data_IF_961298468565
#
_entry.id   IF_961298468565
#
_cell.length_a   1.000
_cell.length_b   1.000
_cell.length_c   1.000
_cell.angle_alpha   90.00
_cell.angle_beta   90.00
_cell.angle_gamma   90.00
#
_symmetry.space_group_name_H-M   'P 1'
#
loop_
_entity.id
_entity.type
_entity.pdbx_description
1 polymer ?
#
# COMPACT_ATOMS: atom_id res chain seq x y z
N UNK A 1 4.30 -30.14 -3.32
CA UNK A 1 5.19 -29.80 -2.70
C UNK A 1 5.19 -28.45 -2.18
N UNK A 2 4.85 -28.13 -0.96
CA UNK A 2 4.65 -26.75 -0.93
C UNK A 2 6.05 -26.09 -0.86
N UNK A 3 6.39 -25.28 -1.10
CA UNK A 3 8.06 -23.91 -1.19
C UNK A 3 7.62 -23.32 -0.43
N UNK A 4 8.82 -23.18 0.75
CA UNK A 4 9.15 -22.17 1.74
C UNK A 4 9.75 -20.94 0.97
N UNK A 5 9.21 -19.83 1.37
CA UNK A 5 10.01 -18.87 0.34
C UNK A 5 11.41 -18.45 0.08
N UNK A 6 11.76 -18.90 1.04
CA UNK A 6 13.40 -18.53 1.38
C UNK A 6 14.62 -19.34 0.89
N UNK A 7 13.98 -20.01 -0.85
CA UNK A 7 15.36 -20.70 -1.42
C UNK A 7 15.63 -19.67 -2.21
N UNK A 8 15.64 -18.54 -2.14
CA UNK A 8 16.69 -17.49 -2.81
C UNK A 8 16.26 -17.46 -4.86
N UNK A 9 15.46 -18.07 -4.94
CA UNK A 9 14.19 -18.32 -6.29
C UNK A 9 13.58 -17.05 -6.35
N UNK A 10 14.40 -15.74 -7.51
CA UNK A 10 13.35 -14.63 -7.51
C UNK A 10 11.83 -15.07 -8.01
N UNK A 11 10.90 -13.96 -7.31
CA UNK A 11 9.48 -14.29 -7.66
C UNK A 11 9.26 -13.48 -9.08
N UNK A 12 8.89 -13.53 -9.77
CA UNK A 12 8.09 -12.43 -10.20
C UNK A 12 6.68 -12.26 -10.41
N UNK A 13 6.19 -10.97 -9.71
CA UNK A 13 5.22 -10.62 -9.92
C UNK A 13 4.97 -9.79 -11.13
N UNK A 14 3.57 -10.25 -11.98
CA UNK A 14 2.66 -9.52 -12.87
C UNK A 14 2.32 -7.77 -12.24
N UNK A 15 2.06 -6.65 -12.88
CA UNK A 15 1.02 -5.74 -12.13
C UNK A 15 -0.01 -6.52 -12.32
N UNK A 16 -1.09 -6.01 -11.10
CA UNK A 16 -2.31 -6.25 -11.50
C UNK A 16 -3.55 -5.81 -12.76
N UNK A 17 -2.65 -4.43 -13.49
CA UNK A 17 -3.68 -3.93 -14.49
C UNK A 17 -2.21 -3.18 -15.14
N UNK A 18 -2.76 -2.66 -16.44
CA UNK A 18 -2.02 -2.34 -17.15
C UNK A 18 -1.25 -0.77 -16.91
N UNK A 19 0.03 -0.22 -16.65
CA UNK A 19 0.31 0.96 -16.06
C UNK A 19 -0.31 2.02 -16.91
N UNK A 20 -1.01 2.62 -15.80
CA UNK A 20 -1.74 3.84 -17.14
C UNK A 20 -0.35 4.91 -17.12
N UNK A 21 -0.32 5.88 -18.40
CA UNK A 21 0.48 6.50 -18.56
C UNK A 21 0.56 7.89 -17.85
N UNK A 22 1.54 8.28 -17.15
CA UNK A 22 2.02 9.07 -15.88
C UNK A 22 1.19 8.83 -14.90
N UNK A 23 0.84 7.66 -14.11
CA UNK A 23 0.59 7.46 -13.03
C UNK A 23 1.54 6.40 -11.81
N UNK A 24 1.87 6.88 -11.01
CA UNK A 24 2.66 6.39 -9.98
C UNK A 24 2.19 5.25 -9.07
N UNK A 25 2.91 4.71 -8.76
CA UNK A 25 1.87 3.27 -7.46
C UNK A 25 3.19 3.37 -6.84
N UNK A 26 2.70 3.27 -5.42
CA UNK A 26 3.25 3.36 -3.78
C UNK A 26 2.97 1.53 -3.95
N UNK A 27 4.03 1.21 -3.64
CA UNK A 27 3.94 -0.17 -2.62
C UNK A 27 5.15 -0.34 -1.49
N UNK A 28 3.98 -1.46 -0.66
CA UNK A 28 4.92 -1.84 0.93
C UNK A 28 4.38 -3.33 0.56
N UNK A 29 5.80 -3.99 1.33
CA UNK A 29 5.74 -5.04 2.06
C UNK A 29 5.12 -5.38 3.52
N UNK A 30 4.44 -6.17 3.52
CA UNK A 30 4.18 -6.67 5.24
C UNK A 30 3.84 -7.93 5.15
N UNK A 31 3.39 -8.49 6.57
CA UNK A 31 2.61 -9.92 6.53
C UNK A 31 1.58 -9.47 7.59
N UNK A 32 0.85 -10.63 7.52
CA UNK A 32 -0.13 -10.97 8.55
C UNK A 32 0.16 -11.93 9.54
N UNK A 33 -0.10 -10.89 10.63
CA UNK A 33 0.66 -11.10 11.89
C UNK A 33 -0.22 -12.83 12.83
N UNK A 34 -1.33 -12.88 12.38
CA UNK A 34 -1.71 -14.02 12.79
C UNK A 34 -1.71 -15.40 12.47
N UNK A 35 -1.03 -15.14 11.24
CA UNK A 35 -0.52 -16.85 10.70
C UNK A 35 0.72 -16.65 10.03
N UNK A 36 1.19 -18.01 10.89
CA UNK A 36 2.43 -18.92 11.43
C UNK A 36 3.45 -18.89 10.43
N UNK A 37 3.38 -19.14 8.78
CA UNK A 37 4.17 -19.36 7.55
C UNK A 37 3.56 -18.27 6.20
N UNK A 38 4.11 -18.15 5.39
CA UNK A 38 4.55 -17.16 4.15
C UNK A 38 2.79 -16.39 3.73
N UNK A 39 2.73 -15.25 5.26
CA UNK A 39 1.58 -14.09 5.24
C UNK A 39 2.34 -13.21 4.49
N UNK A 40 3.05 -13.22 3.85
CA UNK A 40 3.62 -12.02 3.53
C UNK A 40 3.11 -11.33 2.73
N UNK A 41 2.70 -9.86 2.12
CA UNK A 41 1.29 -9.43 1.15
C UNK A 41 2.32 -8.12 0.58
N UNK A 42 1.80 -7.71 -0.54
CA UNK A 42 2.19 -6.90 -0.96
C UNK A 42 1.33 -5.84 -1.41
N UNK A 43 1.29 -4.77 -0.83
CA UNK A 43 0.27 -3.05 -0.73
C UNK A 43 1.12 -2.72 -2.04
N UNK A 44 -0.54 -2.03 -2.83
CA UNK A 44 -0.28 -1.22 -3.69
C UNK A 44 -1.26 0.06 -4.10
N UNK A 45 -0.81 1.12 -4.04
CA UNK A 45 -2.01 2.04 -4.45
C UNK A 45 -1.31 3.08 -5.16
N UNK A 46 -2.18 3.73 -5.93
CA UNK A 46 -1.95 5.04 -7.05
C UNK A 46 -1.58 6.23 -6.06
N UNK A 47 -0.74 7.10 -6.32
CA UNK A 47 -0.66 8.43 -6.03
C UNK A 47 -1.18 9.14 -6.00
N UNK A 48 -1.61 10.20 -5.12
CA UNK A 48 -2.83 11.27 -5.41
C UNK A 48 -1.90 12.55 -5.72
N UNK A 49 -2.67 12.37 -7.46
CA UNK A 49 -2.39 13.79 -8.32
C UNK A 49 -3.73 14.88 -8.08
N UNK A 50 -3.36 15.74 -8.47
CA UNK A 50 -4.49 16.43 -7.78
C UNK A 50 -6.06 16.59 -9.22
N UNK A 51 -6.10 15.89 -9.65
CA UNK A 51 -7.25 15.40 -10.18
C UNK A 51 -7.82 14.00 -10.01
N UNK A 52 -8.81 14.02 -8.78
CA UNK A 52 -9.07 12.67 -7.89
C UNK A 52 -9.62 11.72 -8.68
N UNK A 53 -8.83 10.33 -8.53
CA UNK A 53 -9.68 9.11 -7.75
C UNK A 53 -8.36 8.64 -6.68
N UNK A 54 -9.38 8.80 -5.57
CA UNK A 54 -8.65 8.26 -4.39
C UNK A 54 -9.01 6.58 -4.46
N UNK A 55 -8.50 5.38 -4.07
CA UNK A 55 -9.15 4.04 -3.93
C UNK A 55 -8.62 3.01 -4.63
N UNK A 56 -7.52 3.24 -5.37
CA UNK A 56 -6.91 1.43 -6.37
C UNK A 56 -5.86 1.18 -5.07
N UNK A 57 -6.59 0.95 -4.07
CA UNK A 57 -5.78 -0.37 -3.28
C UNK A 57 -5.45 -1.48 -3.97
N UNK A 58 -4.52 -2.02 -4.15
CA UNK A 58 -5.08 -3.35 -4.17
C UNK A 58 -3.51 -4.52 -3.11
N UNK A 59 -4.15 -5.63 -3.32
CA UNK A 59 -3.14 -6.12 -2.31
C UNK A 59 -2.73 -7.72 -2.77
N UNK A 60 -1.43 -7.64 -3.05
CA UNK A 60 -1.09 -9.54 -3.62
C UNK A 60 -0.66 -10.39 -2.09
N UNK A 61 -1.36 -11.48 -1.99
CA UNK A 61 -1.03 -12.52 -1.53
C UNK A 61 -0.06 -13.48 -2.02
N UNK A 62 1.21 -13.74 -1.16
CA UNK A 62 2.34 -15.10 -1.95
C UNK A 62 1.76 -16.19 -1.72
N UNK A 63 1.36 -16.53 -3.10
CA UNK A 63 0.52 -17.91 -3.10
C UNK A 63 -0.93 -17.95 -3.73
N UNK A 64 -1.22 -16.65 -3.96
CA UNK A 64 -2.56 -16.24 -4.85
C UNK A 64 -2.00 -15.48 -5.88
N UNK A 65 -3.47 -14.48 -6.02
CA UNK A 65 -3.06 -13.09 -7.11
C UNK A 65 -3.42 -12.06 -6.42
N UNK A 66 -3.27 -10.62 -7.38
CA UNK A 66 -3.65 -9.83 -6.89
C UNK A 66 -5.27 -9.81 -6.70
N UNK A 67 -5.86 -9.05 -5.89
CA UNK A 67 -7.25 -8.54 -5.36
C UNK A 67 -7.25 -7.43 -4.72
N UNK A 68 -8.24 -6.32 -5.14
CA UNK A 68 -8.85 -5.28 -4.76
C UNK A 68 -9.30 -5.11 -3.26
N UNK A 69 -9.16 -3.72 -2.88
CA UNK A 69 -8.97 -3.79 -1.30
C UNK A 69 -10.39 -2.61 -1.38
N UNK A 70 -11.32 -3.15 -0.40
CA UNK A 70 -12.45 -1.81 -0.40
C UNK A 70 -11.98 -0.99 0.76
N UNK A 71 -11.49 0.00 0.91
CA UNK A 71 -10.83 0.99 1.40
C UNK A 71 -11.59 2.31 1.35
N UNK A 72 -12.35 2.76 2.00
CA UNK A 72 -12.84 3.84 2.09
C UNK A 72 -11.88 4.90 1.82
N UNK A 73 -12.44 5.77 0.84
CA UNK A 73 -11.08 7.03 0.70
C UNK A 73 -11.03 8.22 2.01
N UNK A 74 -10.16 8.32 1.94
CA UNK A 74 -9.24 9.65 3.03
C UNK A 74 -9.43 10.71 2.84
N UNK A 75 -9.25 11.70 3.75
CA UNK A 75 -9.02 13.07 3.27
C UNK A 75 -7.57 13.60 3.35
N UNK A 76 -6.71 12.16 2.90
CA UNK A 76 -5.19 13.11 2.75
C UNK A 76 -4.37 11.78 2.00
N UNK A 77 -3.39 12.75 1.61
CA UNK A 77 -2.50 11.90 0.25
C UNK A 77 -1.18 11.90 0.69
N UNK A 78 -0.67 10.92 0.15
CA UNK A 78 0.68 10.51 0.29
C UNK A 78 1.09 10.36 -1.03
N UNK A 79 2.38 11.20 -0.91
CA UNK A 79 3.28 11.59 -2.08
C UNK A 79 4.68 10.99 -2.28
N UNK A 80 4.92 10.20 -3.42
CA UNK A 80 5.63 9.00 -4.02
C UNK A 80 6.92 9.37 -3.24
N UNK A 81 7.18 10.97 -3.02
CA UNK A 81 8.83 11.23 -2.22
C UNK A 81 8.79 11.08 -0.69
N UNK A 82 8.10 10.24 -0.27
CA UNK A 82 7.68 9.82 0.65
C UNK A 82 7.58 8.45 0.75
N UNK A 83 8.39 7.76 0.34
CA UNK A 83 8.44 6.41 0.42
C UNK A 83 8.05 5.95 1.88
N UNK A 84 7.49 4.99 1.85
CA UNK A 84 6.84 4.19 3.47
C UNK A 84 7.89 3.18 3.67
N UNK A 85 7.39 3.09 4.83
CA UNK A 85 8.55 1.84 5.53
C UNK A 85 7.95 0.97 6.07
N UNK A 86 8.21 -0.38 6.86
CA UNK A 86 7.59 -1.34 7.03
C UNK A 86 8.50 -1.77 8.21
N UNK A 87 7.62 -1.33 9.60
CA UNK A 87 7.67 -1.67 10.90
C UNK A 87 6.84 -2.65 11.36
N UNK A 88 7.67 -3.88 11.83
CA UNK A 88 7.01 -4.97 12.80
C UNK A 88 5.63 -5.66 11.63
N UNK A 89 5.47 -5.95 10.46
CA UNK A 89 4.66 -6.44 9.48
C UNK A 89 3.62 -5.38 9.06
N UNK A 90 3.61 -4.72 9.57
CA UNK A 90 2.73 -3.17 9.22
C UNK A 90 3.28 -2.12 8.34
N UNK A 91 2.87 -1.21 7.08
CA UNK A 91 3.81 -0.41 6.55
C UNK A 91 3.06 1.03 7.04
N UNK A 92 3.77 1.97 7.03
CA UNK A 92 3.56 3.12 7.39
C UNK A 92 3.81 4.40 6.43
N UNK A 93 3.73 5.27 6.35
CA UNK A 93 3.54 7.07 5.37
C UNK A 93 3.47 8.41 5.74
N UNK A 94 4.45 8.65 5.49
CA UNK A 94 3.69 10.38 5.87
C UNK A 94 3.07 10.92 5.12
N UNK A 95 1.82 11.14 5.45
CA UNK A 95 0.86 11.25 4.70
C UNK A 95 0.14 13.27 4.78
N UNK A 96 -0.29 13.75 4.14
CA UNK A 96 -0.82 15.29 4.38
C UNK A 96 -2.20 15.38 4.34
N UNK A 97 -2.87 15.89 5.23
CA UNK A 97 -4.52 16.37 4.92
C UNK A 97 -4.85 17.16 3.66
N UNK A 98 -5.64 16.75 2.71
CA UNK A 98 -5.97 17.46 1.80
C UNK A 98 -7.40 18.56 2.06
N UNK A 99 -6.70 19.88 2.75
CA UNK A 99 -7.18 20.51 2.91
C UNK A 99 -7.89 21.31 2.12
N UNK A 100 -8.85 21.91 1.42
CA UNK A 100 -9.66 22.65 0.30
C UNK A 100 -8.91 23.94 0.90
N UNK A 101 -7.90 24.53 0.54
CA UNK A 101 -7.41 26.04 0.13
C UNK A 101 -6.67 27.25 0.61
N UNK A 102 -6.16 26.73 1.56
CA UNK A 102 -5.69 28.60 2.00
C UNK A 102 -4.03 27.69 2.86
N UNK A 103 -3.72 27.01 2.96
CA UNK A 103 -2.27 26.74 3.42
C UNK A 103 -1.24 25.95 3.15
N UNK A 104 0.04 26.66 2.01
CA UNK A 104 0.84 25.46 1.43
C UNK A 104 1.56 24.14 1.98
N UNK A 105 1.17 24.68 3.17
CA UNK A 105 1.62 23.40 4.35
C UNK A 105 0.48 22.54 5.12
N UNK A 106 -0.63 21.82 4.36
CA UNK A 106 -1.38 20.83 4.91
C UNK A 106 -1.03 19.91 6.29
N UNK A 107 -1.01 19.80 7.26
CA UNK A 107 -1.24 18.70 8.39
C UNK A 107 -0.60 17.92 8.42
N UNK A 108 0.84 17.57 8.24
CA UNK A 108 1.03 16.40 7.89
C UNK A 108 1.06 15.32 9.29
N UNK A 109 1.20 13.90 9.04
CA UNK A 109 0.55 13.15 10.15
C UNK A 109 1.33 11.66 9.23
N UNK A 110 1.60 10.50 10.21
CA UNK A 110 1.88 9.14 10.06
C UNK A 110 0.92 8.46 9.89
N UNK A 111 0.42 7.77 8.83
CA UNK A 111 -0.72 7.06 8.46
C UNK A 111 -0.07 5.42 8.41
N UNK A 112 -0.77 4.58 8.40
CA UNK A 112 -0.40 2.93 9.15
C UNK A 112 -1.18 2.57 8.76
N UNK A 113 -0.71 0.72 7.78
CA UNK A 113 -2.21 0.30 6.80
C UNK A 113 -1.36 -1.17 7.59
N UNK A 114 -2.18 -1.85 8.00
CA UNK A 114 -2.62 -3.17 9.00
C UNK A 114 -2.63 -4.02 8.06
N UNK A 115 -1.77 -5.12 8.09
CA UNK A 115 -1.83 -6.04 6.95
C UNK A 115 -2.79 -7.18 7.39
N UNK A 116 -2.81 -7.55 8.52
CA UNK A 116 -3.74 -8.82 9.35
C UNK A 116 -5.27 -8.14 9.10
N UNK A 117 -5.26 -6.61 9.51
CA UNK A 117 -6.81 -6.51 9.03
C UNK A 117 -7.04 -5.68 7.84
N UNK A 118 -6.18 -5.26 6.92
CA UNK A 118 -5.95 -4.80 5.57
C UNK A 118 -6.69 -3.75 5.70
N UNK A 119 -6.44 -2.95 6.36
CA UNK A 119 -7.09 -1.36 6.35
C UNK A 119 -5.86 -0.41 7.03
N UNK A 120 -5.99 1.10 6.80
CA UNK A 120 -5.35 1.68 7.79
C UNK A 120 -6.03 2.14 8.63
N UNK A 121 -4.64 2.29 9.76
CA UNK A 121 -5.51 2.55 11.30
C UNK A 121 -5.90 3.74 11.32
N UNK A 122 -6.64 3.96 12.88
CA UNK A 122 -7.11 5.04 12.98
C UNK A 122 -6.01 6.40 13.22
#
# INVERSE_FOLDING_TARGET
HRGFPYCGKPLWIEAPHRLERDTRYLYAIGYDKSSNCNSHKILRFREYHSSGVSGDFTIYDLGSSWRDLDITPRDWRVEHIHSGVSVNGNAYWLATEDETGLDEFGKTFLVGFDFTRETFGP
#
